data_IF_185183722439
#
_entry.id   IF_185183722439
#
_cell.length_a   1.000
_cell.length_b   1.000
_cell.length_c   1.000
_cell.angle_alpha   90.00
_cell.angle_beta   90.00
_cell.angle_gamma   90.00
#
_symmetry.space_group_name_H-M   'P 1'
#
loop_
_entity.id
_entity.type
_entity.pdbx_description
1 polymer ?
#
# COMPACT_ATOMS: atom_id res chain seq x y z
N UNK A 1 -34.50 -13.17 18.36
CA UNK A 1 -33.68 -12.88 18.66
C UNK A 1 -33.43 -10.83 18.50
N UNK A 2 -33.33 -10.39 19.41
CA UNK A 2 -33.44 -8.61 19.48
C UNK A 2 -32.11 -8.42 19.24
N UNK A 3 -32.64 -7.14 18.30
CA UNK A 3 -31.70 -5.80 17.84
C UNK A 3 -30.17 -6.09 18.32
N UNK A 4 -30.10 -6.12 19.93
CA UNK A 4 -28.83 -6.29 20.69
C UNK A 4 -27.87 -7.24 20.31
N UNK A 5 -28.82 -8.65 20.03
CA UNK A 5 -28.37 -9.82 20.26
C UNK A 5 -27.21 -9.56 18.84
N UNK A 6 -28.38 -9.43 17.71
CA UNK A 6 -27.77 -9.24 16.12
C UNK A 6 -26.44 -8.19 16.07
N UNK A 7 -26.37 -7.30 17.06
CA UNK A 7 -25.26 -6.25 16.59
C UNK A 7 -24.14 -7.08 17.52
N UNK A 8 -24.49 -7.65 19.10
CA UNK A 8 -23.19 -8.43 19.76
C UNK A 8 -22.91 -9.75 18.88
N UNK A 9 -23.51 -10.11 17.93
CA UNK A 9 -23.18 -11.61 17.17
C UNK A 9 -22.00 -10.79 16.14
N UNK A 10 -22.27 -9.63 15.53
CA UNK A 10 -22.03 -8.83 14.08
C UNK A 10 -20.67 -8.32 14.46
N UNK A 11 -20.59 -8.10 15.73
CA UNK A 11 -19.02 -7.65 16.30
C UNK A 11 -18.01 -8.85 17.01
N UNK A 12 -18.70 -10.05 17.59
CA UNK A 12 -18.17 -10.93 17.82
C UNK A 12 -17.58 -11.84 16.51
N UNK A 13 -18.11 -11.89 15.40
CA UNK A 13 -17.83 -11.98 14.07
C UNK A 13 -16.95 -11.24 13.37
N UNK A 14 -16.58 -10.09 13.57
CA UNK A 14 -15.71 -9.63 12.97
C UNK A 14 -14.06 -9.39 13.61
N UNK A 15 -14.38 -9.72 15.09
CA UNK A 15 -13.26 -9.91 16.42
C UNK A 15 -12.56 -11.24 15.58
N UNK A 16 -13.57 -12.03 15.49
CA UNK A 16 -12.92 -13.49 14.82
C UNK A 16 -11.82 -13.02 13.21
N UNK A 17 -12.93 -13.09 12.89
CA UNK A 17 -12.56 -12.58 11.13
C UNK A 17 -10.58 -11.67 11.34
N UNK A 18 -11.08 -10.48 11.78
CA UNK A 18 -9.60 -9.84 12.41
C UNK A 18 -8.55 -10.83 13.21
N UNK A 19 -8.83 -11.35 13.91
CA UNK A 19 -8.16 -12.31 14.57
C UNK A 19 -7.19 -13.43 13.49
N UNK A 20 -8.22 -13.95 12.91
CA UNK A 20 -7.86 -15.20 11.72
C UNK A 20 -7.01 -14.25 10.98
N UNK A 21 -6.96 -13.06 10.47
CA UNK A 21 -6.34 -12.57 9.41
C UNK A 21 -4.81 -12.46 10.04
N UNK A 22 -4.49 -11.86 11.31
CA UNK A 22 -3.63 -10.99 12.09
C UNK A 22 -3.06 -12.52 12.19
N UNK A 23 -3.27 -13.89 12.22
CA UNK A 23 -2.18 -14.92 11.85
C UNK A 23 -1.99 -15.13 10.84
N UNK A 24 -2.82 -15.29 9.75
CA UNK A 24 -2.02 -15.45 8.93
C UNK A 24 -1.33 -13.96 8.16
N UNK A 25 -1.57 -13.22 8.63
CA UNK A 25 -0.55 -12.07 8.65
C UNK A 25 0.99 -12.12 8.78
N UNK A 26 0.76 -12.88 10.12
CA UNK A 26 2.25 -12.87 10.83
C UNK A 26 2.92 -13.71 10.10
N UNK A 27 2.22 -14.72 9.72
CA UNK A 27 2.78 -16.50 8.77
C UNK A 27 3.54 -15.61 7.56
N UNK A 28 2.91 -14.53 6.85
CA UNK A 28 3.14 -14.20 5.78
C UNK A 28 4.50 -13.29 5.97
N UNK A 29 4.54 -12.61 7.62
CA UNK A 29 5.71 -11.97 7.60
C UNK A 29 6.54 -12.74 8.21
N UNK A 30 6.75 -13.14 8.79
CA UNK A 30 7.65 -14.62 8.99
C UNK A 30 8.38 -15.48 7.91
N UNK A 31 7.32 -15.63 6.73
CA UNK A 31 7.94 -16.34 5.86
C UNK A 31 9.14 -15.14 4.90
N UNK A 32 8.35 -14.01 4.83
CA UNK A 32 9.01 -13.07 4.02
C UNK A 32 10.42 -12.74 4.70
N UNK A 33 10.37 -12.65 5.68
CA UNK A 33 11.34 -12.34 6.87
C UNK A 33 12.84 -13.36 6.61
N UNK A 34 12.00 -14.76 6.59
CA UNK A 34 13.52 -15.80 6.31
C UNK A 34 13.96 -15.78 4.57
N UNK A 35 13.35 -15.60 3.96
CA UNK A 35 13.69 -14.79 2.67
C UNK A 35 14.30 -13.63 1.95
N UNK A 36 13.83 -12.82 3.07
CA UNK A 36 14.79 -11.51 3.14
C UNK A 36 13.90 -10.52 2.21
N UNK A 37 13.04 -10.74 1.47
CA UNK A 37 11.69 -10.12 0.74
C UNK A 37 11.14 -9.37 1.55
N UNK A 38 11.32 -7.61 1.29
CA UNK A 38 10.39 -6.95 1.88
C UNK A 38 9.07 -7.06 1.22
N UNK A 39 7.90 -7.14 2.06
CA UNK A 39 6.85 -6.44 1.78
C UNK A 39 5.89 -5.04 1.77
N UNK A 40 5.61 -4.56 0.92
CA UNK A 40 4.96 -3.06 1.21
C UNK A 40 3.79 -2.79 0.84
N UNK A 41 2.86 -2.27 1.61
CA UNK A 41 1.16 -2.45 1.09
C UNK A 41 1.10 -0.86 1.21
N UNK A 42 0.53 -0.69 -0.53
CA UNK A 42 0.28 0.74 -0.64
C UNK A 42 -1.29 1.23 -0.49
N UNK A 43 -1.87 1.82 0.08
CA UNK A 43 -3.26 2.05 -0.17
C UNK A 43 -3.46 3.47 -0.46
N UNK A 44 -4.38 3.81 -1.54
CA UNK A 44 -5.12 5.35 -1.29
C UNK A 44 -6.30 5.06 -1.59
N UNK A 45 -6.96 6.01 -2.04
CA UNK A 45 -7.98 6.53 -3.03
C UNK A 45 -7.64 5.64 -4.49
N UNK A 46 -8.85 5.40 -5.26
CA UNK A 46 -8.71 5.59 -6.85
C UNK A 46 -7.90 6.24 -7.37
N UNK A 47 -7.78 6.68 -8.34
CA UNK A 47 -6.50 7.37 -9.01
C UNK A 47 -5.68 8.27 -8.50
N UNK A 48 -5.00 7.81 -7.16
CA UNK A 48 -3.89 8.32 -6.81
C UNK A 48 -2.46 8.02 -7.03
N UNK A 49 -2.21 7.16 -8.16
CA UNK A 49 -0.97 7.22 -8.94
C UNK A 49 -0.61 5.82 -8.69
N UNK A 50 -1.12 4.92 -7.92
CA UNK A 50 -0.37 3.74 -7.25
C UNK A 50 0.30 2.57 -8.27
N UNK A 51 -0.07 2.33 -9.36
CA UNK A 51 0.65 1.76 -10.57
C UNK A 51 1.41 2.33 -11.29
N UNK A 52 1.47 3.78 -11.15
CA UNK A 52 2.24 4.81 -11.91
C UNK A 52 3.79 4.87 -11.00
N UNK A 53 3.03 5.37 -9.87
CA UNK A 53 4.60 5.06 -8.92
C UNK A 53 5.39 3.74 -9.04
N UNK A 54 4.71 2.74 -9.11
CA UNK A 54 4.96 1.45 -9.29
C UNK A 54 5.96 1.16 -10.36
N UNK A 55 5.23 1.11 -12.13
CA UNK A 55 6.09 1.20 -12.97
C UNK A 55 7.45 1.87 -12.65
N UNK A 56 7.23 3.33 -12.04
CA UNK A 56 8.55 4.24 -12.23
C UNK A 56 9.46 3.59 -11.12
N UNK A 57 9.41 3.06 -10.14
CA UNK A 57 9.84 2.71 -9.56
C UNK A 57 10.64 0.99 -9.46
N UNK A 58 9.72 0.50 -10.35
CA UNK A 58 10.53 -0.81 -11.15
C UNK A 58 11.40 -0.80 -12.18
N UNK A 59 11.06 0.37 -12.78
CA UNK A 59 12.44 1.17 -14.22
C UNK A 59 13.29 1.91 -13.38
N UNK A 60 13.49 2.24 -12.22
CA UNK A 60 14.75 2.64 -11.44
C UNK A 60 15.41 1.89 -10.91
N UNK A 61 14.78 0.73 -10.21
CA UNK A 61 15.28 -0.13 -9.24
C UNK A 61 15.67 -1.39 -10.06
N UNK A 62 15.13 -1.59 -11.33
CA UNK A 62 15.01 -2.82 -11.58
C UNK A 62 16.75 -3.89 -11.61
N UNK A 63 17.59 -3.10 -12.49
CA UNK A 63 18.90 -3.54 -12.37
C UNK A 63 19.45 -3.87 -11.09
N UNK A 64 18.71 -3.28 -9.75
CA UNK A 64 19.41 -3.28 -8.80
C UNK A 64 18.64 -4.12 -8.06
N UNK A 65 17.27 -4.07 -7.94
CA UNK A 65 16.31 -5.15 -7.23
C UNK A 65 15.24 -5.54 -7.85
N UNK A 66 15.36 -6.83 -7.64
CA UNK A 66 13.86 -8.14 -8.17
C UNK A 66 12.97 -7.55 -7.58
N UNK A 67 11.78 -6.90 -8.31
CA UNK A 67 10.41 -6.54 -7.70
C UNK A 67 9.37 -7.24 -8.25
N UNK A 68 8.58 -7.71 -7.30
CA UNK A 68 7.43 -8.18 -8.08
C UNK A 68 5.83 -7.65 -7.25
N UNK A 69 4.56 -7.40 -7.64
CA UNK A 69 3.60 -7.18 -7.62
C UNK A 69 2.13 -7.60 -7.28
N UNK A 70 1.74 -7.32 -5.49
CA UNK A 70 -0.02 -7.71 -5.96
C UNK A 70 -0.65 -7.21 -6.41
N UNK A 71 -1.88 -7.24 -7.26
CA UNK A 71 -2.49 -5.97 -7.75
C UNK A 71 -3.75 -6.39 -6.94
N UNK A 72 -4.31 -5.77 -6.28
CA UNK A 72 -6.01 -6.02 -5.91
C UNK A 72 -6.87 -4.84 -6.28
N UNK A 73 -8.04 -5.71 -7.11
CA UNK A 73 -8.93 -4.65 -8.07
C UNK A 73 -10.14 -5.51 -8.25
N UNK A 74 -11.28 -4.54 -7.69
CA UNK A 74 -12.52 -4.82 -7.71
C UNK A 74 -12.50 -5.67 -9.32
N UNK A 75 -12.50 -5.61 -10.21
CA UNK A 75 -13.21 -5.80 -11.08
C UNK A 75 -12.58 -5.92 -12.76
N UNK A 76 -10.84 -4.61 -12.53
CA UNK A 76 -10.38 -4.84 -14.18
C UNK A 76 -9.07 -5.07 -13.97
N UNK A 77 -8.46 -5.60 -14.81
CA UNK A 77 -6.83 -5.96 -15.30
C UNK A 77 -5.89 -5.41 -15.35
N UNK A 78 -6.47 -3.64 -15.67
CA UNK A 78 -5.76 -3.28 -16.16
C UNK A 78 -4.15 -2.43 -15.70
N UNK A 79 -4.42 -2.39 -14.35
CA UNK A 79 -3.39 -2.30 -13.60
C UNK A 79 -2.11 -3.46 -13.68
N UNK A 80 -2.62 -4.28 -13.76
CA UNK A 80 -2.26 -5.93 -13.80
C UNK A 80 -1.62 -5.62 -15.31
N UNK A 81 -2.01 -5.25 -16.19
CA UNK A 81 -1.92 -4.99 -17.83
C UNK A 81 -0.61 -4.42 -18.04
N UNK A 82 -0.78 -3.37 -17.11
CA UNK A 82 0.44 -2.31 -17.43
C UNK A 82 1.93 -2.44 -16.75
N UNK A 83 1.97 -3.64 -15.37
CA UNK A 83 2.85 -3.88 -14.72
C UNK A 83 3.56 -5.27 -15.79
N UNK A 84 2.41 -5.84 -16.32
CA UNK A 84 3.34 -6.96 -17.03
C UNK A 84 3.82 -6.22 -18.62
N UNK A 85 3.49 -5.16 -18.62
CA UNK A 85 4.49 -4.56 -20.18
C UNK A 85 5.53 -4.41 -19.25
N UNK A 86 5.99 -3.75 -18.26
CA UNK A 86 7.05 -3.94 -17.96
C UNK A 86 8.09 -5.03 -17.17
N UNK A 87 7.68 -5.92 -17.76
CA UNK A 87 8.45 -7.15 -17.35
C UNK A 87 8.43 -7.46 -16.00
N UNK A 88 7.50 -7.13 -15.00
CA UNK A 88 7.43 -7.27 -13.52
C UNK A 88 6.89 -8.72 -13.39
N UNK A 89 6.96 -9.23 -12.63
CA UNK A 89 6.31 -10.49 -11.76
C UNK A 89 5.12 -9.53 -11.40
N UNK A 90 4.20 -9.97 -11.71
CA UNK A 90 2.72 -9.83 -10.88
C UNK A 90 1.78 -10.84 -10.37
N UNK A 91 1.32 -10.61 -9.46
CA UNK A 91 -0.12 -11.36 -9.27
C UNK A 91 -1.07 -10.31 -8.96
N UNK A 92 -2.91 -11.01 -9.84
CA UNK A 92 -3.72 -10.17 -9.91
C UNK A 92 -4.90 -11.20 -8.72
N UNK A 93 -5.52 -10.34 -8.04
CA UNK A 93 -6.31 -10.26 -7.00
C UNK A 93 -7.47 -9.44 -7.51
N UNK A 94 -8.70 -10.77 -8.02
CA UNK A 94 -10.08 -10.36 -8.53
C UNK A 94 -10.73 -10.14 -6.80
N UNK A 95 -11.73 -8.96 -6.51
CA UNK A 95 -11.80 -9.29 -4.99
C UNK A 95 -13.14 -9.26 -5.16
N UNK A 96 -14.40 -8.87 -6.71
CA UNK A 96 -15.46 -8.81 -6.71
C UNK A 96 -16.16 -7.72 -6.31
N UNK A 97 -16.80 -7.58 -4.91
CA UNK A 97 -17.55 -7.41 -3.96
C UNK A 97 -16.79 -6.40 -2.83
N UNK A 98 -15.58 -6.92 -2.68
CA UNK A 98 -14.93 -6.56 -1.20
C UNK A 98 -13.56 -5.42 -1.68
N UNK A 99 -13.73 -4.26 -0.64
CA UNK A 99 -13.41 -2.79 -1.08
C UNK A 99 -11.89 -3.24 -0.59
N UNK A 100 -11.38 -4.42 -0.09
CA UNK A 100 -10.15 -4.58 0.14
C UNK A 100 -8.73 -5.64 0.40
N UNK A 101 -7.57 -6.43 0.46
CA UNK A 101 -7.81 -7.38 0.58
C UNK A 101 -7.19 -7.90 1.83
N UNK A 102 -7.40 -9.20 1.85
CA UNK A 102 -7.52 -10.24 3.03
C UNK A 102 -5.92 -11.05 3.15
N UNK A 103 -5.55 -11.04 4.22
CA UNK A 103 -4.20 -12.16 4.58
C UNK A 103 -3.98 -13.01 3.86
N UNK A 104 -5.18 -14.29 3.67
CA UNK A 104 -5.20 -15.20 3.34
C UNK A 104 -5.28 -14.99 1.44
N UNK A 105 -5.99 -13.73 1.11
CA UNK A 105 -5.55 -13.70 -0.39
C UNK A 105 -4.04 -12.93 -0.80
N UNK A 106 -3.69 -12.45 0.36
CA UNK A 106 -2.38 -12.29 -0.14
C UNK A 106 -1.60 -13.31 -0.17
N UNK A 107 -1.36 -14.47 0.64
CA UNK A 107 -0.90 -15.81 0.61
C UNK A 107 -0.92 -16.03 -0.10
N UNK A 108 -2.07 -16.45 -1.03
CA UNK A 108 -1.95 -17.38 -1.79
C UNK A 108 -1.81 -16.88 -3.19
N UNK A 109 -1.40 -15.00 -3.17
CA UNK A 109 -1.11 -14.79 -4.28
C UNK A 109 0.47 -14.72 -4.30
N UNK A 110 1.10 -14.99 -3.14
CA UNK A 110 2.49 -14.94 -3.06
C UNK A 110 3.15 -16.14 -3.22
N UNK A 111 2.17 -17.47 -3.36
CA UNK A 111 2.73 -18.81 -3.48
C UNK A 111 2.53 -18.95 -5.09
N UNK A 112 2.28 -17.45 -6.05
CA UNK A 112 2.65 -17.56 -7.56
C UNK A 112 3.33 -16.82 -7.82
N UNK A 113 4.21 -16.32 -7.07
CA UNK A 113 5.50 -15.04 -7.03
C UNK A 113 6.73 -16.09 -6.92
N UNK A 114 7.85 -15.70 -7.81
CA UNK A 114 9.29 -16.46 -6.90
C UNK A 114 9.35 -15.69 -5.93
N UNK A 115 9.07 -15.67 -4.71
CA UNK A 115 9.39 -14.94 -3.65
C UNK A 115 11.05 -15.29 -3.79
N UNK A 116 11.85 -16.37 -3.36
CA UNK A 116 13.26 -16.37 -2.96
C UNK A 116 13.82 -15.66 -4.31
N UNK A 117 13.65 -15.39 -4.88
CA UNK A 117 14.28 -14.30 -6.23
C UNK A 117 13.82 -12.90 -6.32
N UNK A 118 13.09 -12.37 -5.23
CA UNK A 118 12.80 -11.15 -5.39
C UNK A 118 13.08 -10.28 -3.78
N UNK A 119 13.79 -9.27 -4.50
CA UNK A 119 13.89 -8.23 -3.14
C UNK A 119 12.77 -7.13 -2.47
N UNK A 120 12.05 -7.20 -3.26
CA UNK A 120 10.82 -6.30 -2.69
C UNK A 120 9.39 -6.63 -3.58
N UNK A 121 8.23 -7.14 -2.73
CA UNK A 121 6.91 -7.33 -3.42
C UNK A 121 5.98 -6.04 -2.61
N UNK A 122 5.38 -5.04 -3.73
CA UNK A 122 5.13 -4.61 -3.61
C UNK A 122 3.03 -5.21 -3.55
N UNK A 123 2.12 -4.67 -2.71
CA UNK A 123 0.70 -5.02 -2.43
C UNK A 123 0.15 -3.42 -2.78
N UNK A 124 -0.19 -3.47 -4.06
CA UNK A 124 -1.20 -2.80 -4.83
C UNK A 124 -2.38 -2.84 -4.31
N UNK A 125 -2.92 -2.11 -2.94
CA UNK A 125 -4.10 -2.66 -2.59
C UNK A 125 -5.32 -1.94 -3.01
N UNK A 126 -6.80 -2.57 -3.01
CA UNK A 126 -7.96 -1.53 -3.78
C UNK A 126 -7.92 -0.27 -3.09
N UNK A 127 -8.09 0.81 -4.21
CA UNK A 127 -8.08 1.95 -4.42
C UNK A 127 -9.86 2.40 -2.69
N UNK A 128 -8.91 2.23 -1.96
CA UNK A 128 -10.08 2.58 -0.80
C UNK A 128 -9.04 2.80 -0.02
N UNK A 129 -9.31 4.24 1.21
CA UNK A 129 -8.66 4.74 2.31
C UNK A 129 -9.62 4.12 4.07
N UNK A 130 -10.46 3.24 3.58
CA UNK A 130 -11.07 3.29 4.92
C UNK A 130 -10.80 1.50 4.71
N UNK A 131 -11.47 0.84 4.36
CA UNK A 131 -11.62 -0.96 4.51
C UNK A 131 -9.66 -1.23 4.96
N UNK A 132 -9.13 -1.01 3.19
CA UNK A 132 -7.54 -1.33 3.43
C UNK A 132 -6.69 -0.61 4.73
N UNK A 133 -7.08 -0.24 5.39
CA UNK A 133 -6.41 0.47 6.54
C UNK A 133 -6.67 -0.30 7.92
N UNK A 134 -7.81 -1.24 7.36
CA UNK A 134 -8.34 -1.84 8.64
C UNK A 134 -7.44 -3.49 8.69
N UNK A 135 -7.14 -3.88 7.96
CA UNK A 135 -6.38 -5.33 7.39
C UNK A 135 -4.63 -5.67 7.72
N UNK A 136 -4.27 -5.78 8.28
CA UNK A 136 -2.74 -6.51 8.32
C UNK A 136 -2.52 -7.65 7.49
N UNK A 137 -1.82 -7.37 6.07
CA UNK A 137 -1.27 -7.98 5.54
C UNK A 137 0.02 -8.82 5.11
N UNK A 138 0.47 -8.93 6.44
CA UNK A 138 1.83 -9.17 6.75
C UNK A 138 3.11 -8.43 5.91
N UNK A 139 3.02 -7.22 6.04
CA UNK A 139 3.66 -6.15 5.48
C UNK A 139 4.43 -5.74 6.22
N UNK A 140 5.55 -5.26 6.14
CA UNK A 140 6.72 -4.69 6.81
C UNK A 140 6.31 -3.08 7.03
N UNK A 141 5.89 -2.79 5.90
CA UNK A 141 5.90 -0.99 6.11
C UNK A 141 5.00 -1.18 4.89
N UNK A 142 4.00 -0.03 5.24
CA UNK A 142 2.42 0.48 5.02
C UNK A 142 2.87 2.10 4.49
N UNK A 143 2.04 2.32 3.16
CA UNK A 143 2.50 3.49 2.41
C UNK A 143 0.95 3.82 2.06
N UNK A 144 0.79 5.00 2.36
CA UNK A 144 -1.03 5.60 2.09
C UNK A 144 -0.35 6.82 1.14
N UNK A 145 -0.92 6.51 -0.05
CA UNK A 145 -0.98 7.81 -1.56
C UNK A 145 -1.83 8.96 -0.81
N UNK A 146 -1.97 9.68 -1.26
CA UNK A 146 -2.58 10.94 -1.91
C UNK A 146 -1.94 11.99 -2.91
N UNK A 147 -2.87 12.05 -3.91
CA UNK A 147 -2.43 12.47 -5.34
C UNK A 147 -3.00 14.45 -4.92
N UNK A 148 -2.26 15.17 -5.59
CA UNK A 148 -2.46 17.06 -5.35
C UNK A 148 -3.89 16.65 -5.46
N UNK A 149 -4.57 16.68 -6.70
CA UNK A 149 -6.13 16.79 -6.95
C UNK A 149 -6.97 15.85 -5.93
N UNK A 150 -6.63 15.19 -4.96
CA UNK A 150 -7.84 15.02 -4.17
C UNK A 150 -8.14 15.79 -2.85
N UNK A 151 -7.03 16.61 -2.77
CA UNK A 151 -7.48 17.62 -1.85
C UNK A 151 -6.23 17.80 -0.17
N UNK A 152 -6.51 18.37 0.41
CA UNK A 152 -5.20 18.51 1.47
C UNK A 152 -6.22 17.46 2.55
N UNK A 153 -7.58 17.85 2.66
CA UNK A 153 -8.65 17.70 3.68
C UNK A 153 -9.06 16.11 3.84
N UNK A 154 -8.32 14.82 2.49
CA UNK A 154 -8.23 13.77 2.76
C UNK A 154 -7.97 13.26 4.15
N UNK A 155 -6.70 14.09 4.35
CA UNK A 155 -5.67 13.18 5.75
C UNK A 155 -6.87 13.20 7.14
N UNK A 156 -7.25 14.78 6.94
CA UNK A 156 -8.28 14.38 8.42
C UNK A 156 -9.53 13.70 8.33
N UNK A 157 -10.41 13.55 6.99
CA UNK A 157 -10.96 12.65 6.73
C UNK A 157 -10.93 11.63 6.82
N UNK A 158 -9.91 11.08 7.12
CA UNK A 158 -9.26 9.02 6.90
C UNK A 158 -8.23 8.71 7.21
N UNK A 159 -8.68 9.58 8.94
CA UNK A 159 -7.24 9.38 9.89
C UNK A 159 -6.53 8.29 10.36
N UNK A 160 -7.82 7.31 10.06
CA UNK A 160 -7.30 5.88 10.40
C UNK A 160 -5.98 5.36 9.38
N UNK A 161 -6.32 5.85 7.96
CA UNK A 161 -5.13 5.02 7.14
C UNK A 161 -3.54 5.85 7.06
N UNK A 162 -3.90 7.45 7.53
CA UNK A 162 -2.85 7.82 8.08
C UNK A 162 -2.03 7.90 9.13
N UNK A 163 -2.83 7.60 10.23
CA UNK A 163 -2.35 7.11 11.50
C UNK A 163 -1.61 5.70 11.51
N UNK A 164 -1.80 4.79 10.81
CA UNK A 164 -1.62 2.98 10.74
C UNK A 164 -0.43 3.29 9.71
N UNK A 165 -0.03 4.48 8.33
CA UNK A 165 1.52 4.36 7.88
C UNK A 165 2.18 4.86 8.03
N UNK A 166 3.47 4.14 7.21
CA UNK A 166 4.81 4.54 8.06
C UNK A 166 5.22 5.47 7.10
N UNK A 167 4.62 5.55 5.51
CA UNK A 167 4.71 6.84 4.72
C UNK A 167 3.65 6.83 4.38
N UNK A 168 3.52 8.61 4.30
CA UNK A 168 2.56 9.29 3.22
C UNK A 168 3.31 9.99 2.19
N UNK A 169 3.14 9.39 0.33
CA UNK A 169 3.34 9.91 -0.78
C UNK A 169 2.12 10.51 -1.09
N UNK A 170 3.00 12.20 -0.81
CA UNK A 170 2.26 12.75 -1.92
C UNK A 170 2.59 12.91 -3.66
N UNK A 171 1.56 12.58 -4.01
CA UNK A 171 2.06 12.39 -5.58
C UNK A 171 1.11 13.52 -6.59
N UNK A 172 1.65 13.06 -7.55
CA UNK A 172 1.70 14.01 -9.01
C UNK A 172 1.90 15.81 -8.64
N UNK A 173 3.07 15.91 -8.15
CA UNK A 173 3.08 17.30 -7.35
C UNK A 173 3.39 18.01 -8.61
N UNK A 174 3.99 17.83 -9.66
CA UNK A 174 4.10 18.55 -11.24
C UNK A 174 2.59 19.15 -11.48
N UNK A 175 1.24 18.65 -10.96
CA UNK A 175 0.08 19.68 -10.43
C UNK A 175 0.03 21.11 -10.06
N UNK A 176 1.22 20.71 -8.67
CA UNK A 176 0.82 21.90 -7.68
C UNK A 176 0.87 23.41 -7.81
N UNK A 177 1.25 23.97 -9.67
CA UNK A 177 1.28 25.44 -9.77
C UNK A 177 -0.10 25.39 -10.99
N UNK A 178 -1.21 23.83 -11.06
CA UNK A 178 -2.07 24.20 -11.56
C UNK A 178 -3.28 24.27 -10.56
N UNK A 179 -3.40 23.56 -9.41
CA UNK A 179 -3.93 23.24 -8.24
C UNK A 179 -3.81 24.00 -6.97
N UNK A 180 -4.62 24.03 -6.05
CA UNK A 180 -5.00 24.96 -4.64
C UNK A 180 -4.07 24.07 -4.17
N UNK A 181 -2.81 23.47 -3.73
CA UNK A 181 -2.95 22.61 -2.38
C UNK A 181 -1.33 22.67 -1.74
N UNK A 182 -1.47 22.54 0.01
CA UNK A 182 -0.36 23.38 0.52
C UNK A 182 0.12 21.77 1.37
N UNK A 183 1.44 21.35 0.55
CA UNK A 183 2.51 20.27 1.12
C UNK A 183 2.31 20.08 2.54
N UNK A 184 2.89 22.08 2.85
CA UNK A 184 3.05 21.82 4.42
C UNK A 184 2.01 21.80 5.00
N UNK A 185 0.17 22.13 4.69
CA UNK A 185 -0.24 21.53 5.07
C UNK A 185 -1.31 20.25 5.60
N UNK A 186 -0.73 19.39 4.68
CA UNK A 186 -0.51 18.11 4.24
C UNK A 186 0.22 17.05 5.37
N UNK A 187 1.21 17.85 5.48
CA UNK A 187 2.88 17.60 6.43
C UNK A 187 2.21 17.99 8.05
N UNK A 188 1.71 18.84 8.10
CA UNK A 188 0.96 19.44 9.37
C UNK A 188 0.19 18.32 10.28
N UNK A 189 -1.18 17.92 9.25
CA UNK A 189 -1.98 17.44 9.32
C UNK A 189 -1.35 15.44 9.66
N UNK A 190 -0.73 14.70 8.55
CA UNK A 190 0.05 13.78 8.95
C UNK A 190 0.70 13.50 10.15
N UNK A 191 1.31 14.50 10.55
CA UNK A 191 2.02 14.37 11.84
C UNK A 191 1.54 14.69 12.99
N UNK A 192 0.30 15.30 12.67
CA UNK A 192 -0.69 15.04 14.40
C UNK A 192 -1.75 14.08 14.41
N UNK A 193 -1.06 13.03 13.40
CA UNK A 193 -2.26 11.77 13.23
C UNK A 193 -1.05 10.85 13.90
N UNK A 194 0.54 11.06 13.24
CA UNK A 194 1.37 10.35 13.63
C UNK A 194 2.57 10.84 13.28
N UNK A 195 3.40 11.30 14.36
CA UNK A 195 4.23 11.61 14.56
C UNK A 195 5.32 11.07 13.75
N UNK A 196 5.63 9.85 13.29
CA UNK A 196 6.73 9.20 13.18
C UNK A 196 6.51 8.96 11.52
N UNK A 197 5.00 9.16 11.06
CA UNK A 197 5.53 9.35 9.56
C UNK A 197 6.22 9.70 8.60
N UNK A 198 6.90 9.05 8.01
CA UNK A 198 7.46 9.95 6.74
C UNK A 198 6.98 10.26 5.52
N UNK A 199 7.28 11.38 5.10
CA UNK A 199 6.34 12.17 4.24
C UNK A 199 7.16 12.60 2.94
N UNK A 200 7.05 12.08 1.56
CA UNK A 200 7.97 12.32 0.48
C UNK A 200 6.99 13.04 -0.31
N UNK A 201 7.18 13.67 -1.68
CA UNK A 201 6.17 14.28 -2.35
C UNK A 201 6.86 13.96 -3.25
N UNK A 202 5.68 13.62 -4.23
CA UNK A 202 6.71 13.13 -5.92
C UNK A 202 5.47 13.22 -7.49
N UNK A 203 6.76 13.24 -7.87
CA UNK A 203 6.11 13.37 -9.49
C UNK A 203 6.46 12.20 -10.18
N UNK A 204 5.87 10.79 -10.37
CA UNK A 204 5.96 10.26 -11.32
C UNK A 204 6.66 10.46 -12.84
N UNK A 205 6.16 10.87 -12.81
CA UNK A 205 6.15 11.79 -14.57
C UNK A 205 7.12 12.57 -14.83
N UNK A 206 7.56 13.41 -14.13
CA UNK A 206 8.77 14.26 -13.83
C UNK A 206 10.20 13.86 -13.63
N UNK A 207 9.81 12.92 -11.96
CA UNK A 207 11.06 11.96 -12.17
C UNK A 207 11.09 12.92 -9.99
N UNK A 208 10.68 13.89 -10.28
CA UNK A 208 10.76 14.81 -8.71
C UNK A 208 10.48 14.14 -7.80
N UNK A 209 11.49 13.96 -6.57
CA UNK A 209 11.21 13.32 -5.29
C UNK A 209 11.45 12.40 -5.55
N UNK A 210 11.75 11.41 -6.84
CA UNK A 210 11.70 9.60 -6.79
C UNK A 210 13.01 9.26 -6.32
N UNK A 211 14.13 9.95 -6.34
CA UNK A 211 14.85 9.35 -5.03
C UNK A 211 14.94 9.38 -3.85
N UNK A 212 14.21 10.60 -3.35
CA UNK A 212 13.67 9.85 -2.04
C UNK A 212 12.89 9.43 -1.34
N UNK A 213 11.99 9.08 -2.80
CA UNK A 213 11.11 7.45 -2.68
C UNK A 213 12.15 5.77 -2.27
N UNK A 214 13.20 6.15 -3.35
CA UNK A 214 13.98 5.04 -3.65
C UNK A 214 15.00 4.89 -2.62
N UNK A 215 15.41 5.80 -2.19
CA UNK A 215 16.20 5.69 -0.93
C UNK A 215 15.29 5.37 0.10
N UNK A 216 14.38 5.65 0.60
CA UNK A 216 13.37 5.15 1.33
C UNK A 216 13.35 3.59 1.63
N UNK A 217 12.72 2.86 0.27
CA UNK A 217 12.88 1.80 -0.33
C UNK A 217 14.39 0.51 0.25
N UNK A 218 14.92 1.39 -0.08
CA UNK A 218 16.54 0.83 0.27
C UNK A 218 17.12 0.52 1.68
N UNK A 219 16.55 1.72 2.66
CA UNK A 219 16.71 2.03 3.81
C UNK A 219 15.77 0.79 4.55
N UNK A 220 14.18 0.45 4.46
CA UNK A 220 13.04 0.12 4.74
C UNK A 220 14.10 -1.68 4.93
N UNK A 221 14.65 -1.91 3.43
CA UNK A 221 14.94 -3.13 3.34
C UNK A 221 16.08 -3.43 4.11
N UNK A 222 16.85 -2.39 4.49
CA UNK A 222 18.30 -2.79 5.41
C UNK A 222 17.76 -2.89 7.01
N UNK A 223 16.55 -2.28 7.27
CA UNK A 223 15.45 -2.44 8.76
C UNK A 223 15.18 -3.34 8.98
N UNK A 224 14.41 -3.56 7.87
CA UNK A 224 13.61 -4.98 8.00
C UNK A 224 14.46 -6.44 7.96
N UNK A 225 15.50 -6.52 7.86
CA UNK A 225 16.47 -8.24 7.71
C UNK A 225 18.01 -7.28 8.79
N UNK A 226 18.11 -6.62 9.91
CA UNK A 226 19.24 -6.52 10.13
C UNK A 226 19.08 -7.39 11.36
#
# INVERSE_FOLDING_TARGET
>A
MSQQDRQLKQVLMLENLLHANELIAKRINERLSRSKTLLINMISSPGSGKTTLLEATAKALGEEMHIGVIVGDVATQRDYERLKTCDIPAVQIVTGSECHLEAAMVEQALNQLPVDELDVVFIENVGNLICPAEFNLGEHFRVTLLSVPEGEDKVLKYPHAFRTSDALIVTKVDLLKHLNFDVGLVKDYAKSLNPNIHIIAVSAFTGEGMSEWLEMIRMWRKEAFR
#
